data_IF_148874500897
#
_entry.id   IF_148874500897
#
_cell.length_a   1.000
_cell.length_b   1.000
_cell.length_c   1.000
_cell.angle_alpha   90.00
_cell.angle_beta   90.00
_cell.angle_gamma   90.00
#
_symmetry.space_group_name_H-M   'P 1'
#
loop_
_entity.id
_entity.type
_entity.pdbx_description
1 polymer ?
#
# COMPACT_ATOMS: atom_id res chain seq x y z
N UNK A 1 -14.37 8.18 -2.07
CA UNK A 1 -13.90 9.87 -2.34
C UNK A 1 -12.85 9.56 -3.63
N UNK A 2 -12.50 9.91 -4.58
CA UNK A 2 -11.65 9.79 -5.34
C UNK A 2 -10.17 10.74 -5.28
N UNK A 3 -9.27 10.34 -4.97
CA UNK A 3 -7.95 10.77 -5.08
C UNK A 3 -7.90 12.58 -5.56
N UNK A 4 -7.18 13.88 -4.83
CA UNK A 4 -7.54 14.96 -5.31
C UNK A 4 -5.93 15.28 -6.13
N UNK A 5 -5.87 15.77 -7.23
CA UNK A 5 -4.57 16.02 -7.83
C UNK A 5 -5.04 17.31 -8.40
N UNK A 6 -3.98 18.59 -7.75
CA UNK A 6 -3.50 19.85 -8.15
C UNK A 6 -2.25 20.48 -8.87
N UNK A 7 -2.32 21.34 -9.35
CA UNK A 7 -0.99 22.11 -10.07
C UNK A 7 0.04 22.49 -8.69
N UNK A 8 1.40 21.77 -9.28
CA UNK A 8 1.82 22.06 -7.77
C UNK A 8 2.67 23.51 -7.95
N UNK A 9 2.95 24.16 -7.06
CA UNK A 9 3.45 25.54 -7.06
C UNK A 9 5.09 25.55 -6.41
N UNK A 10 5.63 24.61 -5.64
CA UNK A 10 7.04 25.03 -5.37
C UNK A 10 7.99 25.00 -5.98
N UNK A 11 9.15 24.65 -5.66
CA UNK A 11 10.64 24.54 -6.41
C UNK A 11 10.43 23.19 -7.59
N UNK A 12 10.93 23.66 -8.50
CA UNK A 12 11.29 22.64 -9.52
C UNK A 12 11.64 21.38 -9.58
N UNK A 13 12.57 21.13 -8.30
CA UNK A 13 13.20 20.09 -7.60
C UNK A 13 13.51 20.04 -6.09
N UNK A 14 13.55 18.97 -5.75
CA UNK A 14 13.93 18.58 -4.16
C UNK A 14 14.88 17.97 -4.06
N UNK A 15 15.93 18.59 -3.19
CA UNK A 15 16.85 16.86 -3.10
C UNK A 15 17.01 16.91 -2.22
N UNK A 16 16.62 15.46 -1.67
CA UNK A 16 16.48 14.77 0.16
C UNK A 16 17.83 14.08 -0.45
N UNK A 17 18.55 13.61 1.11
CA UNK A 17 19.72 12.84 1.59
C UNK A 17 19.32 11.74 2.76
N UNK A 18 19.80 10.83 2.64
CA UNK A 18 19.76 9.31 3.59
C UNK A 18 21.02 9.04 3.56
N UNK A 19 21.21 9.29 4.85
CA UNK A 19 22.73 8.77 4.66
C UNK A 19 23.82 9.24 3.37
N UNK A 20 24.54 8.93 2.93
CA UNK A 20 25.52 9.47 2.31
C UNK A 20 24.69 9.44 0.61
N UNK A 21 23.60 8.76 0.75
CA UNK A 21 22.65 8.45 -0.79
C UNK A 21 21.94 9.94 -0.98
N UNK A 22 22.23 10.71 -2.29
CA UNK A 22 21.59 11.66 -2.37
C UNK A 22 20.53 11.19 -3.46
N UNK A 23 19.16 11.84 -3.56
CA UNK A 23 17.84 12.15 -4.23
C UNK A 23 17.47 12.87 -4.58
N UNK A 24 17.14 13.42 -5.97
CA UNK A 24 16.35 14.10 -6.29
C UNK A 24 14.81 13.81 -6.74
N UNK A 25 13.83 14.99 -5.85
CA UNK A 25 12.43 14.71 -6.49
C UNK A 25 12.34 15.82 -7.88
N UNK A 26 11.42 15.72 -8.33
CA UNK A 26 10.78 16.58 -9.53
C UNK A 26 8.95 16.32 -8.97
N UNK A 27 8.67 17.41 -8.27
CA UNK A 27 7.56 17.04 -8.51
C UNK A 27 6.63 17.39 -9.34
N UNK A 28 5.41 16.85 -9.44
CA UNK A 28 4.34 16.67 -10.97
C UNK A 28 3.27 17.53 -10.35
N UNK A 29 2.38 16.97 -9.63
CA UNK A 29 1.34 17.29 -8.98
C UNK A 29 1.24 17.26 -7.07
N UNK A 30 0.37 18.33 -6.94
CA UNK A 30 -0.25 17.88 -5.12
C UNK A 30 -1.45 17.34 -5.38
N UNK A 31 -1.11 15.94 -4.25
CA UNK A 31 -1.85 14.77 -3.85
C UNK A 31 -2.59 14.56 -2.76
N UNK A 32 -3.61 14.51 -2.69
CA UNK A 32 -4.05 13.74 -1.52
C UNK A 32 -5.07 12.54 -1.74
N UNK A 33 -4.94 11.52 -0.90
CA UNK A 33 -5.91 10.36 -1.35
C UNK A 33 -5.79 9.58 0.30
N UNK A 34 -7.45 9.59 0.35
CA UNK A 34 -7.83 9.20 1.32
C UNK A 34 -8.42 7.45 1.18
N UNK A 35 -8.04 6.93 1.36
CA UNK A 35 -8.78 5.15 1.43
C UNK A 35 -8.40 4.27 2.86
N UNK A 36 -8.67 2.70 2.27
CA UNK A 36 -8.17 2.05 2.98
C UNK A 36 -7.49 0.87 2.81
N UNK A 37 -6.25 0.42 3.85
CA UNK A 37 -5.21 0.01 3.12
C UNK A 37 -5.49 -1.50 2.93
N UNK A 38 -5.41 -2.31 1.70
CA UNK A 38 -5.77 -3.73 1.65
C UNK A 38 -4.42 -4.41 1.40
N UNK A 39 -3.49 -3.86 1.13
CA UNK A 39 -1.96 -4.72 1.41
C UNK A 39 -1.03 -3.85 1.50
N UNK A 40 0.00 -3.98 2.33
CA UNK A 40 1.56 -3.70 2.34
C UNK A 40 2.92 -4.39 2.33
N UNK A 41 3.59 -3.77 1.45
CA UNK A 41 5.08 -4.33 1.61
C UNK A 41 5.56 -3.26 2.26
N UNK A 42 6.77 -4.13 3.50
CA UNK A 42 7.73 -2.87 4.48
C UNK A 42 9.02 -3.47 3.53
N UNK A 43 9.27 -2.36 3.44
CA UNK A 43 10.69 -2.48 3.14
C UNK A 43 12.05 -2.07 3.96
N UNK A 44 11.59 -1.59 5.25
CA UNK A 44 12.54 -1.46 6.35
C UNK A 44 13.89 -2.27 6.72
N UNK A 45 13.76 -3.48 6.65
CA UNK A 45 14.58 -4.41 6.28
C UNK A 45 15.67 -4.60 5.26
N UNK A 46 15.28 -4.38 4.53
CA UNK A 46 16.17 -3.35 2.94
C UNK A 46 16.34 -2.11 2.87
N UNK A 47 16.75 -1.07 3.68
CA UNK A 47 16.95 0.01 4.01
C UNK A 47 18.09 -0.02 3.22
N UNK A 48 19.30 -0.62 3.78
CA UNK A 48 20.94 -0.59 3.01
C UNK A 48 20.53 -0.82 1.71
N UNK A 49 19.57 -0.94 0.24
CA UNK A 49 20.05 -0.97 -1.14
C UNK A 49 18.90 0.54 -1.82
N UNK A 50 19.96 1.35 -1.93
CA UNK A 50 19.76 2.33 -3.17
C UNK A 50 18.61 3.39 -2.91
N UNK A 51 17.32 2.56 -3.50
CA UNK A 51 15.72 3.35 -3.52
C UNK A 51 15.25 2.97 -2.10
N UNK A 52 15.08 2.15 -1.65
CA UNK A 52 14.43 1.43 -0.54
C UNK A 52 14.34 2.49 0.48
N UNK A 53 16.10 3.40 1.24
CA UNK A 53 16.32 3.78 1.98
C UNK A 53 15.26 4.52 2.17
N UNK A 54 14.76 5.64 1.08
CA UNK A 54 13.63 6.60 1.14
C UNK A 54 12.08 6.16 0.76
N UNK A 55 12.29 4.53 0.27
CA UNK A 55 11.06 4.35 0.43
C UNK A 55 10.57 2.67 1.18
N UNK A 56 10.15 3.46 2.43
CA UNK A 56 10.14 2.23 3.02
C UNK A 56 9.06 1.41 3.22
N UNK A 57 8.06 1.68 2.37
CA UNK A 57 6.53 1.05 2.42
C UNK A 57 5.86 1.49 0.72
N UNK A 58 5.64 0.24 0.11
CA UNK A 58 4.66 -0.06 -0.68
C UNK A 58 2.68 -0.35 0.11
N UNK A 59 1.94 0.43 0.11
CA UNK A 59 0.68 0.60 0.39
C UNK A 59 -0.43 0.48 -1.30
N UNK A 60 -1.33 -1.13 -0.85
CA UNK A 60 -2.45 -1.17 -2.26
C UNK A 60 -3.53 -0.37 -1.26
N UNK A 61 -3.81 0.49 -1.88
CA UNK A 61 -5.36 1.26 -1.13
C UNK A 61 -6.28 1.31 -1.81
N UNK A 62 -7.45 1.33 -1.74
CA UNK A 62 -8.90 1.16 -2.33
C UNK A 62 -9.73 1.89 -1.40
N UNK A 63 -10.55 2.70 -2.53
CA UNK A 63 -11.36 4.05 -2.05
C UNK A 63 -12.87 4.05 -3.07
N UNK A 64 -13.74 4.67 -2.54
CA UNK A 64 -14.69 5.09 -3.66
C UNK A 64 -16.10 3.93 -3.51
N UNK A 65 -16.67 3.56 -4.27
CA UNK A 65 -17.21 2.47 -4.51
C UNK A 65 -16.99 1.15 -4.42
N UNK A 66 -15.24 0.46 -4.63
CA UNK A 66 -14.75 -0.16 -3.73
C UNK A 66 -15.01 -0.39 -2.33
N UNK A 67 -14.60 0.42 -1.57
CA UNK A 67 -15.03 0.62 0.13
C UNK A 67 -16.29 0.19 0.08
N UNK A 68 -17.31 1.06 -0.41
CA UNK A 68 -18.73 1.33 -0.10
C UNK A 68 -19.38 -0.07 -0.84
N UNK A 69 -18.91 -0.93 -1.32
CA UNK A 69 -19.27 -1.93 -1.73
C UNK A 69 -18.94 -3.11 -0.81
N UNK A 70 -17.67 -2.47 0.31
CA UNK A 70 -17.27 -3.61 1.42
C UNK A 70 -16.49 -4.87 0.60
N UNK A 71 -15.52 -4.37 -0.56
CA UNK A 71 -15.10 -5.79 -1.22
C UNK A 71 -13.61 -6.23 -0.70
N UNK A 72 -13.36 -5.54 0.10
CA UNK A 72 -12.25 -5.47 1.39
C UNK A 72 -12.28 -6.89 2.26
N UNK A 73 -14.10 -6.84 2.35
CA UNK A 73 -14.23 -8.32 3.80
C UNK A 73 -15.41 -9.11 2.71
N UNK A 74 -15.05 -9.22 1.88
CA UNK A 74 -15.60 -10.39 0.71
C UNK A 74 -14.82 -11.55 1.01
N UNK A 75 -15.46 -12.76 1.09
CA UNK A 75 -14.64 -14.25 1.32
C UNK A 75 -13.68 -14.56 -0.25
N UNK A 76 -14.26 -14.43 -1.22
CA UNK A 76 -13.64 -14.37 -2.39
C UNK A 76 -12.95 -13.19 -2.93
N UNK A 77 -12.45 -12.16 -2.03
CA UNK A 77 -11.41 -11.54 -2.43
C UNK A 77 -10.04 -11.29 -1.94
N UNK A 78 -9.58 -11.01 -2.75
CA UNK A 78 -8.02 -11.55 -2.02
C UNK A 78 -7.06 -10.32 -2.55
N UNK A 79 -6.19 -9.45 -2.06
CA UNK A 79 -5.48 -8.62 -2.36
C UNK A 79 -4.05 -8.86 -1.29
N UNK A 80 -2.82 -8.82 -2.32
CA UNK A 80 -1.53 -8.75 -1.96
C UNK A 80 -0.52 -7.61 -3.02
N UNK A 81 0.59 -7.73 -2.66
CA UNK A 81 1.81 -7.10 -3.08
C UNK A 81 2.90 -8.10 -3.97
N UNK A 82 3.25 -8.12 -5.14
CA UNK A 82 4.86 -8.32 -5.30
C UNK A 82 5.07 -7.68 -6.25
N UNK A 83 7.04 -7.91 -5.92
CA UNK A 83 7.75 -7.24 -6.97
C UNK A 83 7.32 -5.35 -7.34
N UNK A 84 6.52 -4.77 -5.85
CA UNK A 84 6.20 -3.39 -6.01
C UNK A 84 5.14 -3.22 -7.03
N UNK A 85 4.14 -4.16 -7.07
CA UNK A 85 2.11 -4.01 -7.32
C UNK A 85 1.46 -4.75 -6.77
N UNK A 86 0.66 -3.89 -7.04
CA UNK A 86 -0.43 -4.53 -6.12
C UNK A 86 -1.30 -5.71 -7.18
N UNK A 87 -1.85 -6.49 -6.69
CA UNK A 87 -2.82 -7.48 -7.20
C UNK A 87 -3.83 -7.88 -6.62
N UNK A 88 -5.02 -8.59 -7.12
CA UNK A 88 -6.20 -8.82 -6.49
C UNK A 88 -6.74 -9.91 -7.16
N UNK A 89 -7.84 -10.70 -6.66
CA UNK A 89 -8.54 -11.84 -7.07
C UNK A 89 -9.90 -11.52 -6.49
N UNK A 90 -10.89 -11.33 -7.69
CA UNK A 90 -12.29 -11.46 -6.92
C UNK A 90 -13.27 -11.96 -7.74
N UNK A 91 -14.31 -12.84 -7.01
CA UNK A 91 -15.48 -13.18 -7.83
C UNK A 91 -16.43 -11.95 -8.36
N UNK A 92 -16.30 -11.18 -7.13
CA UNK A 92 -17.05 -9.51 -7.46
C UNK A 92 -16.30 -8.53 -7.67
N UNK A 93 -17.22 -7.95 -9.00
CA UNK A 93 -16.43 -6.69 -9.28
C UNK A 93 -15.74 -6.31 -8.62
N UNK A 94 -14.48 -5.37 -9.18
CA UNK A 94 -13.73 -4.41 -8.76
C UNK A 94 -13.72 -3.00 -9.46
N UNK A 95 -13.78 -1.76 -9.02
CA UNK A 95 -13.46 -1.12 -9.46
C UNK A 95 -12.10 -0.77 -9.86
N UNK A 96 -11.26 -1.15 -11.06
CA UNK A 96 -9.81 -0.50 -11.12
C UNK A 96 -9.30 0.65 -11.44
N UNK A 97 -10.25 1.58 -11.61
CA UNK A 97 -9.49 3.41 -10.99
C UNK A 97 -9.71 3.61 -9.71
N UNK A 98 -10.28 2.09 -8.85
CA UNK A 98 -10.77 3.04 -7.26
C UNK A 98 -9.64 1.83 -6.47
N UNK A 99 -8.83 1.89 -7.20
CA UNK A 99 -7.27 0.77 -6.04
C UNK A 99 -6.09 1.67 -6.67
N UNK A 100 -5.17 1.59 -6.29
CA UNK A 100 -3.41 1.67 -6.62
C UNK A 100 -2.77 1.16 -5.72
N UNK A 101 -1.58 0.98 -6.25
CA UNK A 101 -0.79 0.67 -5.72
C UNK A 101 0.41 1.78 -5.61
N UNK A 102 1.12 2.27 -4.24
CA UNK A 102 1.75 3.61 -4.45
C UNK A 102 2.83 3.69 -3.13
N UNK A 103 3.85 3.72 -4.10
CA UNK A 103 4.96 3.80 -3.67
C UNK A 103 5.38 5.09 -2.92
N UNK A 104 5.45 4.82 -1.10
CA UNK A 104 5.52 6.44 -0.40
C UNK A 104 7.14 6.34 -0.23
N UNK A 105 7.66 7.83 -1.04
CA UNK A 105 8.74 8.14 -0.66
C UNK A 105 8.54 9.59 0.64
N UNK A 106 9.73 9.15 1.49
CA UNK A 106 9.52 9.97 2.87
C UNK A 106 11.26 10.42 3.16
N UNK A 107 11.46 11.61 3.29
CA UNK A 107 12.26 12.07 4.14
C UNK A 107 12.38 12.43 5.62
N UNK A 108 11.34 12.60 6.23
CA UNK A 108 10.81 13.18 7.77
C UNK A 108 10.74 11.62 8.41
N UNK A 109 11.49 11.23 9.45
CA UNK A 109 11.76 9.98 10.55
C UNK A 109 10.08 9.97 10.88
N UNK A 110 9.27 11.04 11.33
CA UNK A 110 8.15 11.00 12.19
C UNK A 110 6.89 10.60 11.57
N UNK A 111 7.07 10.51 9.89
CA UNK A 111 6.36 10.42 8.58
C UNK A 111 6.66 8.88 8.74
N UNK A 112 7.87 8.58 8.67
CA UNK A 112 8.56 7.06 8.17
C UNK A 112 7.77 6.22 9.39
N UNK A 113 7.86 6.42 10.56
CA UNK A 113 7.38 5.60 11.36
C UNK A 113 5.71 5.57 11.18
N UNK A 114 4.96 6.93 11.35
CA UNK A 114 3.62 6.74 11.11
C UNK A 114 3.28 5.67 9.40
N UNK A 115 4.51 5.71 8.88
CA UNK A 115 4.15 5.08 7.52
C UNK A 115 3.97 3.23 7.60
N UNK A 116 4.79 3.09 8.84
CA UNK A 116 5.46 1.53 8.70
C UNK A 116 4.53 1.06 9.56
N UNK A 117 3.94 1.95 10.57
CA UNK A 117 2.97 1.46 11.73
C UNK A 117 1.58 0.97 11.48
N UNK A 118 1.66 1.40 9.44
CA UNK A 118 -0.15 1.20 8.70
C UNK A 118 0.05 -0.07 8.75
N UNK A 119 -1.10 -0.68 9.58
CA UNK A 119 -1.88 -2.08 8.99
C UNK A 119 -2.78 -2.80 8.07
N UNK A 120 -2.98 -3.65 7.62
CA UNK A 120 -4.41 -4.08 6.76
C UNK A 120 -5.41 -3.74 7.36
N UNK A 121 -6.50 -3.04 6.69
CA UNK A 121 -7.45 -2.13 7.04
C UNK A 121 -7.55 -1.19 7.53
N UNK A 122 -6.04 -0.60 7.74
CA UNK A 122 -6.42 0.58 8.57
C UNK A 122 -7.04 2.05 7.06
N UNK A 123 -7.71 2.67 7.47
CA UNK A 123 -7.91 4.23 6.85
C UNK A 123 -6.80 5.25 7.02
N UNK A 124 -6.18 5.34 6.30
CA UNK A 124 -5.32 6.54 6.13
C UNK A 124 -5.53 7.50 5.15
N UNK A 125 -4.95 8.88 5.47
CA UNK A 125 -4.82 9.74 4.70
C UNK A 125 -4.09 9.93 4.33
N UNK A 126 -3.41 10.54 3.03
CA UNK A 126 -1.67 10.71 2.80
C UNK A 126 -1.40 12.02 1.85
N UNK A 127 -0.98 13.35 1.99
CA UNK A 127 -1.37 14.08 1.20
C UNK A 127 0.73 14.38 0.95
N UNK A 128 0.75 14.88 0.07
CA UNK A 128 2.12 15.08 -0.44
C UNK A 128 2.14 15.27 -2.18
N UNK A 129 2.95 15.36 -2.84
CA UNK A 129 3.33 15.29 -4.32
C UNK A 129 3.14 14.31 -4.93
N UNK A 130 2.57 13.74 -6.30
CA UNK A 130 2.96 12.99 -6.90
C UNK A 130 4.21 13.49 -8.01
N UNK A 131 5.30 12.88 -7.94
CA UNK A 131 7.14 12.82 -8.10
C UNK A 131 7.76 11.83 -9.28
N UNK A 132 8.66 12.62 -9.94
CA UNK A 132 9.56 11.70 -10.54
C UNK A 132 10.29 11.46 -9.40
N UNK A 133 11.40 10.20 -9.36
CA UNK A 133 12.36 10.47 -7.93
C UNK A 133 13.69 9.56 -9.15
N UNK A 134 14.77 10.45 -8.85
CA UNK A 134 16.02 10.40 -9.16
C UNK A 134 17.13 9.78 -8.36
N UNK A 135 17.68 8.68 -8.63
CA UNK A 135 18.62 8.58 -7.58
C UNK A 135 20.29 8.90 -7.91
N UNK A 136 21.40 9.52 -7.77
CA UNK A 136 22.81 9.55 -7.63
C UNK A 136 23.17 8.87 -7.10
N UNK A 137 24.27 8.26 -7.93
CA UNK A 137 25.13 7.20 -8.00
C UNK A 137 26.89 8.10 -7.42
N UNK A 138 27.84 7.01 -6.61
CA UNK A 138 28.62 7.99 -6.06
C UNK A 138 29.50 8.84 -7.49
N UNK A 139 29.62 8.55 -8.33
CA UNK A 139 30.25 8.68 -9.95
C UNK A 139 29.21 10.16 -9.93
N UNK A 140 27.85 10.47 -9.43
CA UNK A 140 27.59 11.74 -9.98
C UNK A 140 26.51 11.70 -10.97
N UNK A 141 26.14 10.09 -11.80
CA UNK A 141 25.38 10.29 -12.59
C UNK A 141 23.81 9.72 -11.81
N UNK A 142 22.77 10.62 -12.95
CA UNK A 142 21.54 10.22 -12.30
C UNK A 142 20.69 9.16 -13.45
N UNK A 143 20.46 8.47 -12.36
CA UNK A 143 19.23 7.36 -12.72
C UNK A 143 17.91 7.70 -12.24
N UNK A 144 16.90 7.54 -13.47
CA UNK A 144 15.12 7.58 -13.25
C UNK A 144 14.86 6.20 -12.00
N UNK A 145 14.43 6.44 -10.69
CA UNK A 145 14.41 5.50 -9.94
C UNK A 145 13.02 5.09 -10.17
N UNK A 146 12.00 6.68 -10.29
CA UNK A 146 10.56 6.14 -10.42
C UNK A 146 10.05 7.02 -10.88
N UNK A 147 8.83 6.81 -11.50
CA UNK A 147 7.81 7.76 -12.06
C UNK A 147 6.57 7.61 -11.74
N UNK A 148 5.88 8.63 -11.15
CA UNK A 148 4.05 8.25 -10.96
C UNK A 148 3.61 8.28 -12.32
N UNK A 149 2.39 7.69 -11.85
CA UNK A 149 1.03 7.96 -12.59
C UNK A 149 0.88 9.48 -12.08
N UNK A 150 0.02 9.95 -13.32
CA UNK A 150 -0.48 11.42 -13.37
C UNK A 150 -1.81 11.28 -13.90
N UNK A 151 -2.65 10.11 -14.95
CA UNK A 151 -3.66 9.39 -14.90
C UNK A 151 -4.29 9.09 -13.84
N UNK A 152 -6.07 9.60 -13.96
CA UNK A 152 -6.57 8.99 -12.89
C UNK A 152 -7.62 7.68 -13.51
N UNK A 153 -7.58 7.69 -14.29
CA UNK A 153 -8.26 6.60 -15.02
C UNK A 153 -7.48 5.18 -15.96
N UNK A 154 -6.01 5.23 -15.13
CA UNK A 154 -5.22 4.38 -16.22
C UNK A 154 -5.16 2.90 -15.34
N UNK A 155 -5.37 1.52 -15.58
CA UNK A 155 -5.72 0.83 -15.35
C UNK A 155 -3.79 -0.16 -15.84
N UNK A 156 -3.89 -0.83 -14.64
CA UNK A 156 -2.41 -2.33 -14.72
C UNK A 156 -1.33 -1.62 -15.64
N UNK A 157 0.05 -1.98 -14.74
CA UNK A 157 1.20 -2.04 -15.49
C UNK A 157 1.99 -0.20 -15.37
N UNK A 158 0.95 0.50 -15.15
CA UNK A 158 1.26 2.01 -14.55
C UNK A 158 0.67 2.76 -13.94
N UNK A 159 -0.40 2.20 -13.35
CA UNK A 159 -1.33 3.26 -12.22
C UNK A 159 -0.56 3.36 -10.97
N UNK A 160 0.25 3.23 -10.78
CA UNK A 160 1.17 2.82 -9.61
C UNK A 160 1.41 4.76 -9.39
N UNK A 161 1.15 5.00 -8.09
CA UNK A 161 1.39 6.42 -7.48
C UNK A 161 2.68 6.75 -6.75
N UNK A 162 3.85 7.30 -7.28
CA UNK A 162 5.11 7.28 -6.29
C UNK A 162 4.75 8.73 -5.64
N UNK A 163 4.99 9.09 -4.19
CA UNK A 163 4.04 9.85 -3.68
C UNK A 163 5.29 10.40 -2.79
N UNK A 164 5.68 11.71 -2.91
CA UNK A 164 6.77 12.27 -1.71
C UNK A 164 5.72 12.55 -0.38
N UNK A 165 5.63 11.84 0.68
CA UNK A 165 4.61 12.08 1.61
C UNK A 165 5.18 13.12 2.52
N UNK A 166 3.91 14.19 2.79
CA UNK A 166 4.13 14.95 3.64
C UNK A 166 3.59 15.25 4.55
N UNK A 167 1.99 14.74 4.69
CA UNK A 167 1.62 14.00 5.57
C UNK A 167 0.97 12.29 6.03
N UNK A 168 1.06 12.05 6.40
CA UNK A 168 0.39 10.81 6.97
C UNK A 168 -0.81 10.68 8.23
N UNK A 169 -1.72 10.48 7.98
CA UNK A 169 -2.86 10.51 8.99
C UNK A 169 -3.78 9.13 9.04
N UNK A 170 -3.36 8.40 10.02
CA UNK A 170 -4.49 7.48 10.36
C UNK A 170 -5.62 7.87 10.72
N UNK A 171 -6.91 7.63 10.14
CA UNK A 171 -8.02 7.97 10.11
C UNK A 171 -8.80 7.49 11.04
N UNK A 172 -8.81 5.79 11.21
CA UNK A 172 -9.10 4.64 11.48
C UNK A 172 -8.21 3.36 11.55
N UNK A 173 -7.92 2.77 12.78
CA UNK A 173 -7.56 1.45 12.79
C UNK A 173 -8.42 0.33 12.73
N UNK A 174 -7.80 -0.29 11.58
CA UNK A 174 -8.16 -1.02 11.44
C UNK A 174 -8.73 -2.58 12.44
N UNK A 175 -9.32 -3.51 12.25
CA UNK A 175 -9.39 -4.47 13.40
C UNK A 175 -8.27 -5.76 12.74
N UNK A 176 -7.14 -6.00 13.02
CA UNK A 176 -6.64 -7.13 12.72
C UNK A 176 -6.80 -8.82 12.91
N UNK A 177 -7.76 -8.99 13.44
CA UNK A 177 -8.35 -10.02 14.03
C UNK A 177 -9.43 -10.41 12.92
N UNK A 178 -10.62 -9.20 12.53
CA UNK A 178 -11.55 -9.56 11.39
C UNK A 178 -10.36 -9.52 10.42
N UNK A 179 -9.92 -9.35 9.82
CA UNK A 179 -9.22 -9.23 8.85
C UNK A 179 -8.24 -10.43 8.48
N UNK A 180 -8.19 -11.43 9.33
CA UNK A 180 -7.38 -12.41 9.35
C UNK A 180 -9.03 -13.29 9.32
N UNK A 181 -9.64 -13.58 10.48
CA UNK A 181 -10.45 -14.02 10.55
C UNK A 181 -11.61 -14.26 9.32
N UNK A 182 -11.71 -13.55 8.57
CA UNK A 182 -12.66 -13.81 7.07
C UNK A 182 -11.75 -14.27 6.16
N UNK A 183 -10.33 -14.75 5.96
CA UNK A 183 -9.12 -15.40 5.35
C UNK A 183 -9.42 -16.41 5.76
N UNK A 184 -9.07 -16.65 6.98
CA UNK A 184 -9.39 -18.31 7.63
C UNK A 184 -10.93 -18.91 7.48
N UNK A 185 -11.73 -18.47 6.24
CA UNK A 185 -13.05 -19.36 6.68
C UNK A 185 -13.14 -20.74 6.17
N UNK A 186 -13.83 -20.35 7.68
CA UNK A 186 -13.73 -22.54 8.10
C UNK A 186 -13.59 -23.67 8.02
N UNK A 187 -12.19 -23.60 8.18
CA UNK A 187 -11.72 -24.64 8.50
C UNK A 187 -11.56 -25.42 10.28
N UNK A 188 -12.08 -24.54 10.85
CA UNK A 188 -12.57 -24.86 12.20
C UNK A 188 -13.75 -25.72 12.77
N UNK A 189 -14.45 -25.50 11.20
CA UNK A 189 -15.69 -26.06 11.60
C UNK A 189 -15.39 -28.20 11.25
N UNK A 190 -14.58 -28.09 10.44
CA UNK A 190 -14.14 -29.60 10.25
C UNK A 190 -13.71 -30.35 11.00
N UNK A 191 -13.09 -30.06 12.22
CA UNK A 191 -12.55 -30.55 12.81
C UNK A 191 -12.97 -31.14 14.41
N UNK A 192 -14.16 -30.62 15.01
CA UNK A 192 -15.72 -31.03 15.44
C UNK A 192 -15.84 -32.21 14.93
N UNK A 193 -16.38 -32.60 13.72
CA UNK A 193 -16.74 -33.84 13.55
C UNK A 193 -16.15 -34.95 13.25
N UNK A 194 -14.66 -34.72 13.39
CA UNK A 194 -13.69 -36.34 13.45
C UNK A 194 -13.50 -36.64 15.10
N UNK A 195 -13.66 -35.20 16.04
CA UNK A 195 -13.55 -35.85 17.27
C UNK A 195 -14.79 -36.87 17.67
N UNK A 196 -15.48 -36.19 17.63
CA UNK A 196 -17.12 -37.09 18.00
C UNK A 196 -17.25 -38.70 17.06
N UNK A 197 -16.77 -38.66 15.99
CA UNK A 197 -17.21 -40.26 15.36
C UNK A 197 -16.19 -40.81 15.73
N UNK A 198 -14.81 -40.55 16.15
CA UNK A 198 -13.56 -41.41 17.12
C UNK A 198 -14.10 -42.09 18.61
N UNK A 199 -14.64 -40.94 19.19
CA UNK A 199 -15.13 -41.35 20.57
C UNK A 199 -16.17 -42.34 20.55
N UNK A 200 -17.20 -42.21 19.76
CA UNK A 200 -18.33 -43.10 19.45
C UNK A 200 -17.68 -44.55 18.98
N UNK A 201 -16.48 -44.62 18.07
CA UNK A 201 -16.03 -46.06 18.00
C UNK A 201 -15.21 -46.70 19.11
N UNK A 202 -14.49 -45.57 20.20
CA UNK A 202 -13.88 -46.27 21.28
C UNK A 202 -14.77 -46.70 22.24
N UNK A 203 -16.24 -46.33 22.24
CA UNK A 203 -17.23 -46.46 23.46
C UNK A 203 -17.78 -47.71 22.95
N UNK A 204 -17.60 -48.54 21.80
CA UNK A 204 -18.22 -49.98 21.06
C UNK A 204 -18.00 -50.94 21.16
N UNK A 205 -16.30 -50.74 21.61
CA UNK A 205 -15.27 -52.09 21.79
C UNK A 205 -14.71 -51.96 23.25
#
# INVERSE_FOLDING_TARGET
MRPEQSGYRGPATIDIFYDELRFTIKPLYEYELSGLVVAKTDYTLFADNDVAAVVPVDLCIVWGTNLERGIHNHPSTDFWQRMRWCYWQSEVPIDATEIANNHLVVNDERIRDALTDLSLGDQVRLRGQLIELWAHTPAGEQRKAYASSTSRDDTRGGACEVIYVREAELLRRGNPISYWTHRIGLWSLGLWSCTWLVLRLVRRG
#
